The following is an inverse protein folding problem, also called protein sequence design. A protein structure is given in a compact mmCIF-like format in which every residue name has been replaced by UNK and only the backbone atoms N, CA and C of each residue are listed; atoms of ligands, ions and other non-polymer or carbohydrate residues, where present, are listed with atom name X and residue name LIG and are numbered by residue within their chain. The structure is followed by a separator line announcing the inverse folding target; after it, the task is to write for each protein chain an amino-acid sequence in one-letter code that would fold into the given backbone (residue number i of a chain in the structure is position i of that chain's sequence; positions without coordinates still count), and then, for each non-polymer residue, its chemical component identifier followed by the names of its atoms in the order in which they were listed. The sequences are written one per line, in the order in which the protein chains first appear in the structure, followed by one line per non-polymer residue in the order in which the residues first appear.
data_IF_075366462996
#
_entry.id   IF_075366462996
#
_cell.length_a   1.000
_cell.length_b   1.000
_cell.length_c   1.000
_cell.angle_alpha   90.00
_cell.angle_beta   90.00
_cell.angle_gamma   90.00
#
_symmetry.space_group_name_H-M   'P 1'
#
loop_
_entity.id
_entity.type
_entity.pdbx_description
1 polymer ?
#
# COMPACT_ATOMS: atom_id res chain seq x y z
N UNK A 1 -17.27 -55.86 -26.34
CA UNK A 1 -16.62 -55.55 -24.89
C UNK A 1 -15.66 -56.81 -25.08
N UNK A 2 -15.01 -57.54 -25.61
CA UNK A 2 -13.63 -58.23 -25.37
C UNK A 2 -12.48 -57.28 -26.21
N UNK A 3 -12.71 -56.61 -27.11
CA UNK A 3 -11.84 -55.99 -27.25
C UNK A 3 -10.83 -55.00 -27.15
N UNK A 4 -11.79 -54.25 -25.69
CA UNK A 4 -11.36 -52.94 -24.73
C UNK A 4 -10.00 -53.63 -23.80
N UNK A 5 -10.70 -54.88 -22.89
CA UNK A 5 -9.99 -55.56 -21.88
C UNK A 5 -8.43 -55.87 -22.42
N UNK A 6 -8.20 -56.14 -24.07
CA UNK A 6 -7.32 -57.02 -24.43
C UNK A 6 -6.35 -55.63 -24.56
N UNK A 7 -6.53 -54.67 -24.96
CA UNK A 7 -6.45 -53.22 -25.33
C UNK A 7 -5.52 -52.27 -23.90
N UNK A 8 -6.29 -52.71 -22.77
CA UNK A 8 -5.89 -52.11 -21.65
C UNK A 8 -4.88 -53.29 -20.96
N UNK A 9 -4.99 -54.46 -21.37
CA UNK A 9 -4.11 -55.52 -20.88
C UNK A 9 -2.76 -54.87 -21.48
N UNK A 10 -2.79 -54.84 -22.76
CA UNK A 10 -1.38 -54.16 -23.86
C UNK A 10 -1.39 -53.58 -22.67
N UNK A 11 -1.98 -52.25 -22.78
CA UNK A 11 -1.09 -50.96 -22.18
C UNK A 11 -0.66 -50.79 -21.07
N UNK A 12 -1.42 -51.83 -19.79
CA UNK A 12 -0.93 -51.92 -18.95
C UNK A 12 0.63 -53.07 -18.37
N UNK A 13 0.64 -53.68 -19.70
CA UNK A 13 2.37 -54.77 -20.20
C UNK A 13 2.92 -53.55 -20.47
N UNK A 14 3.00 -52.19 -21.22
CA UNK A 14 3.69 -51.31 -21.45
C UNK A 14 3.91 -50.45 -19.94
N UNK A 15 3.52 -49.90 -19.51
CA UNK A 15 3.30 -49.53 -18.29
C UNK A 15 4.46 -50.05 -16.90
N UNK A 16 3.74 -51.33 -17.34
CA UNK A 16 4.78 -52.39 -15.96
C UNK A 16 6.02 -52.43 -16.62
N UNK A 17 6.53 -52.52 -17.88
CA UNK A 17 7.97 -52.75 -18.12
C UNK A 17 8.39 -51.29 -18.07
N UNK A 18 7.92 -50.01 -18.30
CA UNK A 18 8.15 -48.81 -17.88
C UNK A 18 8.34 -48.41 -16.80
N UNK A 19 7.64 -48.80 -15.71
CA UNK A 19 8.54 -49.01 -14.15
C UNK A 19 8.94 -50.15 -14.12
N UNK A 20 9.40 -51.19 -14.69
CA UNK A 20 10.66 -51.96 -14.46
C UNK A 20 11.90 -51.22 -14.83
N UNK A 21 12.08 -50.78 -15.92
CA UNK A 21 13.18 -50.41 -16.40
C UNK A 21 13.49 -48.95 -15.54
N UNK A 22 12.70 -47.99 -14.93
CA UNK A 22 12.76 -47.10 -14.31
C UNK A 22 13.39 -48.17 -13.04
N UNK A 23 12.78 -48.69 -12.47
CA UNK A 23 12.85 -49.59 -11.11
C UNK A 23 14.55 -50.22 -11.48
N UNK A 24 14.58 -50.54 -12.28
CA UNK A 24 16.40 -51.24 -12.36
C UNK A 24 17.64 -50.24 -12.72
N UNK A 25 16.72 -49.18 -13.10
CA UNK A 25 17.99 -48.23 -13.37
C UNK A 25 18.54 -47.07 -12.33
N UNK A 26 16.99 -47.43 -11.08
CA UNK A 26 16.98 -47.04 -9.78
C UNK A 26 17.85 -47.85 -8.85
N UNK A 27 17.73 -49.17 -9.04
CA UNK A 27 18.70 -50.10 -8.42
C UNK A 27 20.18 -50.19 -8.80
N UNK A 28 20.62 -49.44 -9.95
CA UNK A 28 21.70 -49.82 -10.90
C UNK A 28 22.56 -48.37 -9.89
N UNK A 29 21.99 -47.31 -10.05
CA UNK A 29 22.33 -46.17 -9.38
C UNK A 29 22.94 -46.45 -7.66
N UNK A 30 21.82 -47.24 -6.76
CA UNK A 30 21.81 -47.36 -5.49
C UNK A 30 22.97 -48.21 -5.36
N UNK A 31 23.44 -49.70 -6.13
CA UNK A 31 24.71 -50.28 -6.19
C UNK A 31 25.79 -49.55 -6.96
N UNK A 32 26.06 -48.70 -7.60
CA UNK A 32 27.08 -47.87 -7.80
C UNK A 32 27.32 -46.82 -6.58
N UNK A 33 26.36 -46.76 -6.29
CA UNK A 33 26.56 -45.67 -4.76
C UNK A 33 27.12 -46.75 -3.60
N UNK A 34 26.66 -48.01 -3.34
CA UNK A 34 27.12 -49.03 -2.70
C UNK A 34 29.12 -49.32 -2.71
N UNK A 35 29.09 -49.26 -4.46
CA UNK A 35 30.40 -49.72 -4.48
C UNK A 35 31.34 -48.46 -4.49
N UNK A 36 30.72 -47.55 -4.33
CA UNK A 36 31.35 -45.73 -4.34
C UNK A 36 32.12 -45.97 -3.07
N UNK A 37 31.08 -46.16 -1.64
CA UNK A 37 31.53 -46.21 -0.60
C UNK A 37 32.31 -46.97 0.01
N UNK A 38 32.45 -48.73 -0.25
CA UNK A 38 33.37 -49.64 -0.53
C UNK A 38 34.68 -48.85 -0.88
N UNK A 39 34.95 -48.33 -2.37
CA UNK A 39 36.40 -48.01 -2.32
C UNK A 39 37.04 -46.77 -1.91
N UNK A 40 35.78 -45.98 -1.46
CA UNK A 40 36.09 -44.82 -0.57
C UNK A 40 36.70 -45.47 0.73
N UNK A 41 36.09 -46.12 1.54
CA UNK A 41 36.76 -47.33 2.51
C UNK A 41 38.11 -47.56 2.68
N UNK A 42 38.58 -48.24 1.39
CA UNK A 42 40.22 -48.30 1.42
C UNK A 42 40.61 -47.08 1.40
N UNK A 43 40.87 -46.25 0.35
CA UNK A 43 41.32 -44.73 0.22
C UNK A 43 41.08 -43.78 1.53
N UNK A 44 39.91 -43.53 2.54
CA UNK A 44 39.88 -43.10 3.78
C UNK A 44 41.17 -43.70 4.81
N UNK A 45 41.74 -44.64 4.68
CA UNK A 45 42.95 -44.95 5.92
C UNK A 45 43.80 -43.63 5.96
N UNK A 46 44.30 -43.65 4.66
CA UNK A 46 45.18 -42.87 4.20
C UNK A 46 44.79 -41.30 4.86
N UNK A 47 43.94 -40.76 4.37
CA UNK A 47 43.49 -39.10 4.03
C UNK A 47 43.11 -39.01 6.63
N UNK A 48 42.59 -40.07 6.95
CA UNK A 48 42.13 -40.34 7.94
C UNK A 48 43.62 -40.47 8.95
N UNK A 49 44.74 -41.31 8.78
CA UNK A 49 46.13 -40.45 9.20
C UNK A 49 46.32 -39.35 9.26
N UNK A 50 46.24 -38.69 7.72
CA UNK A 50 46.98 -37.22 7.58
C UNK A 50 45.68 -35.60 8.57
N UNK A 51 44.40 -36.32 8.68
CA UNK A 51 42.96 -35.75 8.97
C UNK A 51 43.53 -35.29 10.77
N UNK A 52 43.58 -36.69 11.44
CA UNK A 52 43.58 -37.17 12.42
C UNK A 52 45.38 -35.85 13.42
N UNK A 53 46.14 -36.24 12.53
CA UNK A 53 47.33 -35.43 12.41
C UNK A 53 47.16 -34.34 12.72
N UNK A 54 46.19 -33.31 11.69
CA UNK A 54 46.08 -32.09 11.64
C UNK A 54 44.84 -31.49 12.73
N UNK A 55 44.12 -32.13 13.02
CA UNK A 55 42.78 -32.19 14.08
C UNK A 55 43.33 -32.12 15.70
N UNK A 56 44.48 -33.33 16.00
CA UNK A 56 45.11 -33.27 17.27
C UNK A 56 45.47 -31.83 18.13
N UNK A 57 46.31 -31.19 16.62
CA UNK A 57 46.73 -29.58 16.52
C UNK A 57 45.34 -28.40 16.89
N UNK A 58 44.07 -28.87 16.91
CA UNK A 58 42.74 -28.05 17.55
C UNK A 58 42.19 -28.89 18.09
N UNK A 59 42.56 -29.96 19.10
CA UNK A 59 41.44 -30.72 20.20
C UNK A 59 40.21 -31.11 19.56
N UNK A 60 40.08 -31.06 17.95
CA UNK A 60 38.56 -31.79 17.60
C UNK A 60 38.24 -33.19 17.47
N UNK A 61 37.94 -33.97 18.91
CA UNK A 61 38.04 -35.45 18.86
C UNK A 61 36.78 -35.58 17.39
N UNK A 62 37.13 -36.20 16.33
CA UNK A 62 36.30 -36.69 15.52
C UNK A 62 36.28 -38.22 15.45
N UNK A 63 35.17 -38.98 15.69
CA UNK A 63 35.07 -40.26 15.91
C UNK A 63 34.93 -40.92 14.21
N UNK A 64 35.14 -42.05 14.00
CA UNK A 64 35.25 -42.36 13.13
C UNK A 64 34.38 -43.15 12.15
N UNK A 65 33.62 -43.55 13.17
CA UNK A 65 32.37 -43.73 12.80
C UNK A 65 31.16 -43.07 12.27
N UNK A 66 31.30 -41.82 12.88
CA UNK A 66 30.87 -40.52 12.16
C UNK A 66 30.84 -40.05 11.27
N UNK A 67 32.14 -40.25 10.83
CA UNK A 67 32.57 -39.40 9.54
C UNK A 67 32.53 -40.84 8.68
N UNK A 68 32.13 -41.62 9.26
CA UNK A 68 31.65 -42.72 7.72
C UNK A 68 30.28 -42.85 7.38
N UNK A 69 29.70 -42.63 8.50
CA UNK A 69 28.14 -42.60 9.02
C UNK A 69 27.69 -41.18 7.84
N UNK A 70 28.48 -39.65 8.06
CA UNK A 70 28.41 -38.70 7.08
C UNK A 70 28.95 -38.78 5.98
N UNK A 71 29.77 -39.65 5.66
CA UNK A 71 29.58 -40.13 4.49
C UNK A 71 28.89 -40.61 3.85
N UNK A 72 28.25 -41.71 4.21
CA UNK A 72 27.09 -42.69 3.69
C UNK A 72 25.96 -41.64 3.36
N UNK A 73 25.57 -40.77 4.32
CA UNK A 73 24.16 -40.26 4.79
C UNK A 73 24.40 -39.07 3.33
N UNK A 74 25.88 -38.45 2.96
CA UNK A 74 26.31 -37.42 1.88
C UNK A 74 25.98 -38.57 0.62
N UNK A 75 26.43 -39.02 0.21
CA UNK A 75 26.50 -40.40 -1.03
C UNK A 75 24.68 -40.80 -1.00
N UNK A 76 24.44 -41.26 -0.20
CA UNK A 76 22.39 -41.19 -0.26
C UNK A 76 21.84 -39.97 -0.53
N UNK A 77 22.28 -38.62 0.06
CA UNK A 77 21.75 -37.75 -0.45
C UNK A 77 22.36 -36.69 -1.36
N UNK A 78 23.25 -37.33 -2.12
CA UNK A 78 23.93 -36.54 -3.42
C UNK A 78 23.00 -36.08 -3.99
N UNK A 79 21.63 -36.50 -4.46
CA UNK A 79 20.66 -35.69 -4.84
C UNK A 79 20.13 -34.64 -4.95
N UNK A 80 19.97 -34.76 -3.57
CA UNK A 80 19.62 -33.35 -2.38
C UNK A 80 20.57 -32.33 -2.73
N UNK A 81 21.57 -33.11 -2.51
CA UNK A 81 22.75 -32.04 -2.20
C UNK A 81 23.08 -31.22 -3.59
N UNK A 82 22.84 -32.21 -4.56
CA UNK A 82 22.70 -31.25 -6.24
C UNK A 82 21.56 -30.48 -6.45
N UNK A 83 20.57 -30.57 -5.78
CA UNK A 83 19.18 -29.38 -6.24
C UNK A 83 19.47 -28.37 -4.97
N UNK A 84 20.23 -28.61 -4.20
CA UNK A 84 20.56 -27.46 -2.92
C UNK A 84 21.18 -26.34 -3.92
N UNK A 85 22.49 -27.18 -4.62
CA UNK A 85 23.55 -26.37 -5.27
C UNK A 85 23.21 -25.45 -6.51
N UNK A 86 22.41 -26.04 -7.54
CA UNK A 86 21.40 -26.06 -8.30
C UNK A 86 20.65 -24.42 -8.08
N UNK A 87 19.97 -24.67 -6.47
CA UNK A 87 19.26 -23.67 -6.03
C UNK A 87 19.83 -22.50 -5.42
N UNK A 88 20.93 -22.45 -4.94
CA UNK A 88 21.86 -21.58 -4.79
C UNK A 88 22.53 -20.65 -6.03
N UNK A 89 22.92 -21.49 -6.73
CA UNK A 89 23.34 -21.25 -8.39
C UNK A 89 21.98 -20.32 -8.65
N UNK A 90 20.95 -20.79 -8.96
CA UNK A 90 19.81 -20.10 -9.26
C UNK A 90 19.26 -18.75 -8.29
N UNK A 91 19.67 -18.27 -7.14
CA UNK A 91 19.41 -17.31 -6.19
C UNK A 91 20.47 -16.73 -6.12
N UNK A 92 22.10 -17.11 -6.52
CA UNK A 92 23.26 -16.23 -7.16
C UNK A 92 22.80 -15.41 -8.20
N UNK A 93 22.33 -15.80 -9.42
CA UNK A 93 22.36 -15.30 -10.98
C UNK A 93 20.75 -14.47 -10.38
N UNK A 94 19.86 -15.10 -9.87
CA UNK A 94 18.64 -13.91 -9.39
C UNK A 94 19.44 -12.92 -8.79
N UNK A 95 20.59 -12.91 -7.74
CA UNK A 95 21.41 -11.61 -7.02
C UNK A 95 21.72 -10.81 -8.01
N UNK A 96 23.11 -11.51 -8.85
CA UNK A 96 23.53 -10.86 -9.95
C UNK A 96 22.32 -10.54 -11.00
N UNK A 97 21.17 -10.22 -11.33
CA UNK A 97 20.04 -9.62 -12.83
C UNK A 97 19.19 -8.99 -11.91
N UNK A 98 19.32 -9.45 -10.44
CA UNK A 98 17.78 -8.05 -9.88
C UNK A 98 18.83 -6.85 -9.31
N UNK A 99 20.20 -7.32 -8.64
CA UNK A 99 21.33 -6.50 -8.44
C UNK A 99 21.16 -5.01 -8.52
N UNK A 100 21.28 -5.05 -10.30
CA UNK A 100 21.23 -3.65 -11.14
C UNK A 100 20.03 -2.90 -10.72
N UNK A 101 19.09 -3.99 -11.29
CA UNK A 101 17.65 -3.37 -10.92
C UNK A 101 17.18 -2.78 -10.16
N UNK A 102 17.33 -3.45 -8.78
CA UNK A 102 17.37 -2.70 -7.28
C UNK A 102 17.83 -1.37 -7.37
N UNK A 103 19.03 -1.59 -7.40
CA UNK A 103 19.92 0.19 -7.34
C UNK A 103 18.98 0.81 -7.92
N UNK A 104 18.59 0.62 -9.34
CA UNK A 104 17.97 1.93 -10.04
C UNK A 104 16.32 1.99 -9.59
N UNK A 105 15.74 0.88 -9.18
CA UNK A 105 14.64 1.16 -8.44
C UNK A 105 14.60 2.00 -6.94
N UNK A 106 15.27 1.47 -6.22
CA UNK A 106 16.01 2.54 -5.20
C UNK A 106 16.87 4.01 -5.05
N UNK A 107 16.78 4.26 -6.29
CA UNK A 107 17.64 5.35 -6.46
C UNK A 107 16.60 6.55 -7.03
N UNK A 108 15.39 5.77 -8.16
CA UNK A 108 13.79 6.47 -8.59
C UNK A 108 13.34 6.93 -7.20
N UNK A 109 13.19 5.49 -6.55
CA UNK A 109 12.20 5.87 -5.66
C UNK A 109 13.09 7.00 -4.70
N UNK A 110 13.83 6.80 -4.26
CA UNK A 110 14.27 8.02 -3.34
C UNK A 110 14.75 9.35 -3.89
N UNK A 111 14.82 9.33 -5.28
CA UNK A 111 14.55 10.48 -5.96
C UNK A 111 12.80 11.21 -6.22
N UNK A 112 11.79 10.33 -6.12
CA UNK A 112 10.32 10.58 -6.15
C UNK A 112 9.91 10.43 -4.58
N UNK A 113 10.77 10.09 -3.78
CA UNK A 113 10.23 9.97 -2.39
C UNK A 113 10.76 11.87 -2.30
N UNK A 114 11.87 12.25 -2.43
CA UNK A 114 12.51 13.62 -2.22
C UNK A 114 11.56 14.62 -2.88
N UNK A 115 11.28 14.36 -3.99
CA UNK A 115 10.14 15.44 -4.96
C UNK A 115 9.57 15.63 -3.59
N UNK A 116 8.65 14.63 -3.24
CA UNK A 116 7.69 14.50 -2.89
C UNK A 116 7.24 15.45 -1.32
N UNK A 117 8.87 15.17 -0.78
CA UNK A 117 9.38 16.31 0.32
C UNK A 117 9.47 17.45 0.20
N UNK A 118 10.30 17.81 -1.45
CA UNK A 118 10.50 19.06 -1.40
C UNK A 118 8.84 20.24 -1.78
N UNK A 119 8.34 18.95 -2.75
CA UNK A 119 6.87 19.58 -2.69
C UNK A 119 6.12 19.41 -1.46
N UNK A 120 6.46 19.24 0.15
CA UNK A 120 6.01 19.66 1.17
C UNK A 120 4.53 18.46 0.82
N UNK A 121 4.58 16.93 0.40
CA UNK A 121 3.24 16.21 0.63
C UNK A 121 3.53 15.55 2.09
N UNK A 122 4.59 15.11 2.34
CA UNK A 122 4.92 14.91 4.14
C UNK A 122 4.27 15.72 4.88
N UNK A 123 4.91 17.01 4.76
CA UNK A 123 4.03 18.19 5.68
C UNK A 123 2.62 18.30 5.37
N UNK A 124 1.98 18.19 4.46
CA UNK A 124 0.55 18.48 4.11
C UNK A 124 -0.40 17.25 4.71
N UNK A 125 0.47 16.00 4.28
CA UNK A 125 -0.02 15.02 4.84
C UNK A 125 -0.55 14.96 6.67
N UNK A 126 0.55 15.33 7.78
CA UNK A 126 0.55 15.63 8.65
C UNK A 126 0.21 16.94 9.07
N UNK A 127 -0.25 17.84 8.55
CA UNK A 127 -0.95 18.70 8.75
C UNK A 127 -2.44 18.05 8.80
N UNK A 128 -2.87 17.18 7.53
CA UNK A 128 -4.05 17.15 7.34
C UNK A 128 -4.49 15.77 8.31
N UNK A 129 -3.63 15.14 8.62
CA UNK A 129 -3.74 14.07 9.73
C UNK A 129 -4.22 15.12 10.76
N UNK A 130 -3.80 16.19 11.91
CA UNK A 130 -4.49 16.75 12.72
C UNK A 130 -5.41 17.23 12.47
N UNK A 131 -5.73 17.98 11.07
CA UNK A 131 -6.93 18.23 11.22
C UNK A 131 -8.12 17.54 10.95
N UNK A 132 -7.94 15.75 9.94
CA UNK A 132 -8.98 14.93 10.61
C UNK A 132 -9.22 14.75 12.49
N UNK A 133 -8.01 14.47 13.01
CA UNK A 133 -7.72 14.17 14.53
C UNK A 133 -8.61 15.24 15.19
N UNK A 134 -8.96 16.74 15.08
CA UNK A 134 -9.23 17.81 15.98
C UNK A 134 -10.66 17.42 15.40
N UNK A 135 -11.21 16.92 13.60
CA UNK A 135 -12.72 17.36 13.40
C UNK A 135 -13.53 15.64 14.12
N UNK A 136 -12.54 14.59 14.02
CA UNK A 136 -13.03 13.39 14.71
C UNK A 136 -12.90 13.64 16.37
N UNK A 137 -12.19 14.73 17.08
CA UNK A 137 -12.36 14.61 18.58
C UNK A 137 -13.81 15.30 18.95
N UNK A 138 -13.95 16.41 17.92
CA UNK A 138 -14.81 17.50 18.35
C UNK A 138 -16.67 16.55 17.59
N UNK A 139 -16.31 16.33 16.39
CA UNK A 139 -17.33 16.23 15.69
C UNK A 139 -17.87 14.07 15.32
N UNK A 140 -18.70 13.82 15.76
CA UNK A 140 -19.08 11.91 15.50
C UNK A 140 -19.07 11.56 13.97
N UNK A 141 -19.14 10.28 14.32
CA UNK A 141 -18.66 9.82 12.52
C UNK A 141 -20.25 9.93 11.36
N UNK A 142 -21.34 10.20 12.01
CA UNK A 142 -22.13 11.05 11.53
C UNK A 142 -22.04 12.20 10.94
N UNK A 143 -21.68 12.74 11.63
CA UNK A 143 -21.55 14.23 11.46
C UNK A 143 -19.96 14.46 10.16
N UNK A 144 -19.14 13.89 10.15
CA UNK A 144 -17.66 13.72 8.86
C UNK A 144 -18.64 12.64 8.33
N UNK A 145 -19.71 12.12 8.38
CA UNK A 145 -20.71 11.77 6.87
C UNK A 145 -21.86 12.84 6.55
N UNK A 146 -22.37 13.56 6.99
CA UNK A 146 -22.82 14.58 6.25
C UNK A 146 -21.88 15.65 5.88
N UNK A 147 -20.50 16.15 6.41
CA UNK A 147 -20.01 17.03 6.04
C UNK A 147 -19.38 16.30 4.96
N UNK A 148 -18.72 15.44 4.55
CA UNK A 148 -18.22 14.53 3.59
C UNK A 148 -19.63 14.60 1.98
N UNK A 149 -20.89 14.51 2.52
CA UNK A 149 -21.82 14.68 1.47
C UNK A 149 -22.17 16.09 0.76
N UNK A 150 -22.09 16.52 1.86
CA UNK A 150 -22.73 18.05 1.78
C UNK A 150 -21.07 19.30 1.81
N UNK A 151 -19.51 18.43 1.09
CA UNK A 151 -18.71 19.31 0.98
C UNK A 151 -18.23 20.03 -0.29
N UNK A 152 -18.83 19.31 -1.03
CA UNK A 152 -19.48 20.79 -2.38
C UNK A 152 -20.04 21.63 -2.25
N UNK A 153 -21.22 21.70 -1.71
CA UNK A 153 -22.31 22.66 -1.34
C UNK A 153 -21.70 23.25 -0.47
N UNK A 154 -20.94 23.22 0.41
CA UNK A 154 -20.37 23.92 1.47
C UNK A 154 -18.80 24.60 0.71
N UNK A 155 -18.26 24.11 -0.07
CA UNK A 155 -17.31 24.53 -0.94
C UNK A 155 -17.90 25.41 -1.68
N UNK A 156 -18.80 25.50 -2.57
CA UNK A 156 -19.49 26.34 -3.37
C UNK A 156 -20.37 27.61 -2.72
N UNK A 157 -20.79 27.16 -1.03
CA UNK A 157 -21.20 28.37 -0.58
C UNK A 157 -19.90 29.24 0.06
N UNK A 158 -19.22 28.55 0.41
CA UNK A 158 -17.80 29.81 0.96
C UNK A 158 -17.14 30.31 -0.69
N UNK A 159 -17.39 30.06 -1.43
CA UNK A 159 -16.49 30.00 -3.15
C UNK A 159 -17.89 31.33 -3.10
N UNK A 160 -19.07 31.16 -2.91
CA UNK A 160 -20.19 32.32 -3.48
C UNK A 160 -20.07 33.45 -2.43
N UNK A 161 -19.92 33.13 -1.13
CA UNK A 161 -19.24 34.24 -0.37
C UNK A 161 -18.02 34.99 -0.79
N UNK A 162 -17.23 34.58 -0.79
CA UNK A 162 -16.11 35.28 -1.38
C UNK A 162 -16.01 35.78 -2.64
N UNK A 163 -16.51 35.84 -3.44
CA UNK A 163 -16.68 36.69 -4.49
C UNK A 163 -17.28 37.85 -4.18
N UNK A 164 -16.18 38.69 -5.48
CA UNK A 164 -15.70 40.13 -5.26
C UNK A 164 -16.62 41.23 -4.63
N UNK A 165 -18.13 40.52 -5.29
CA UNK A 165 -19.57 41.65 -4.91
C UNK A 165 -20.01 41.35 -3.26
N UNK A 166 -19.76 40.23 -3.19
CA UNK A 166 -19.95 40.33 -1.46
C UNK A 166 -19.62 40.44 -0.50
N UNK A 167 -17.84 40.36 -0.96
CA UNK A 167 -16.77 41.15 -0.14
C UNK A 167 -17.14 42.81 0.08
N UNK A 168 -17.15 43.33 -1.38
CA UNK A 168 -17.38 44.94 -1.18
C UNK A 168 -18.54 44.73 -0.54
N UNK A 169 -19.80 44.15 -0.13
CA UNK A 169 -21.46 44.29 0.45
C UNK A 169 -20.60 44.45 1.47
N UNK A 170 -19.70 43.47 2.23
CA UNK A 170 -19.57 42.46 3.73
C UNK A 170 -18.76 44.26 4.03
N UNK A 171 -17.76 44.46 3.12
CA UNK A 171 -16.98 45.99 3.51
C UNK A 171 -17.66 47.28 3.84
N UNK A 172 -18.51 47.55 2.88
CA UNK A 172 -19.58 48.07 2.85
C UNK A 172 -20.48 48.33 4.23
N UNK A 173 -20.74 47.01 4.22
CA UNK A 173 -21.58 46.73 5.78
C UNK A 173 -20.83 47.47 7.10
N UNK A 174 -19.55 47.22 6.96
CA UNK A 174 -18.91 46.87 8.38
C UNK A 174 -18.49 48.68 7.96
N UNK A 175 -18.33 48.92 7.23
CA UNK A 175 -18.08 50.48 7.38
C UNK A 175 -18.97 51.54 7.90
N UNK A 176 -20.31 50.80 7.29
CA UNK A 176 -21.38 51.61 7.60
C UNK A 176 -21.69 51.66 8.76
N UNK A 177 -21.58 49.79 9.28
CA UNK A 177 -21.66 50.24 11.27
C UNK A 177 -20.64 50.69 12.22
N UNK A 178 -19.13 50.90 11.43
CA UNK A 178 -18.35 51.61 12.11
C UNK A 178 -18.46 52.96 12.08
N UNK A 179 -19.11 53.78 11.02
CA UNK A 179 -19.42 55.08 11.14
C UNK A 179 -20.93 55.59 11.68
N UNK A 180 -21.46 54.29 12.09
CA UNK A 180 -22.82 54.97 13.10
C UNK A 180 -22.28 55.47 14.56
N UNK A 181 -22.66 56.49 14.68
CA UNK A 181 -23.37 57.02 15.90
C UNK A 181 -23.97 56.06 16.86
N UNK A 182 -23.34 55.35 17.53
CA UNK A 182 -24.37 54.30 18.69
C UNK A 182 -24.66 55.40 19.66
N UNK A 183 -23.82 56.33 20.00
CA UNK A 183 -23.61 56.96 21.75
C UNK A 183 -25.34 57.31 21.32
N UNK A 184 -25.48 58.46 20.80
CA UNK A 184 -26.77 59.01 20.06
C UNK A 184 -27.53 58.96 19.06
N UNK A 185 -28.08 57.62 19.17
CA UNK A 185 -29.87 57.59 18.39
C UNK A 185 -30.67 58.37 18.56
N UNK A 186 -30.84 59.08 17.22
CA UNK A 186 -32.71 60.11 17.39
C UNK A 186 -33.61 59.33 18.00
N UNK A 187 -34.56 59.76 18.70
CA UNK A 187 -35.79 59.25 19.41
C UNK A 187 -36.84 59.76 17.63
N UNK A 188 -37.45 58.49 17.62
CA UNK A 188 -38.05 58.32 16.73
C UNK A 188 -39.92 58.72 17.22
N UNK A 189 -40.74 59.68 17.04
CA UNK A 189 -42.12 59.87 17.23
C UNK A 189 -42.75 59.34 15.86
N UNK A 190 -44.21 58.80 16.31
CA UNK A 190 -44.75 57.99 14.70
C UNK A 190 -45.19 58.72 14.27
N UNK A 191 -45.27 60.45 14.37
CA UNK A 191 -45.12 60.80 13.03
C UNK A 191 -44.28 61.56 12.33
N UNK A 192 -42.81 61.27 13.47
CA UNK A 192 -41.42 61.25 12.45
C UNK A 192 -41.16 59.96 11.56
N UNK A 193 -41.80 59.08 11.98
CA UNK A 193 -41.87 57.45 11.49
C UNK A 193 -42.44 57.98 10.00
N UNK A 194 -43.85 58.27 9.98
CA UNK A 194 -44.22 58.82 8.57
C UNK A 194 -43.76 59.56 7.59
N UNK A 195 -43.17 60.65 8.51
CA UNK A 195 -42.57 61.59 7.76
C UNK A 195 -40.57 60.97 6.83
N UNK A 196 -40.58 60.34 7.84
CA UNK A 196 -39.05 59.53 7.64
C UNK A 196 -39.10 58.47 6.31
N UNK A 197 -40.56 57.75 6.47
CA UNK A 197 -40.90 56.40 5.22
C UNK A 197 -41.37 57.17 4.18
N UNK A 198 -41.90 58.43 4.60
CA UNK A 198 -42.00 59.19 2.73
C UNK A 198 -40.83 59.84 2.14
N UNK A 199 -39.71 59.52 3.06
CA UNK A 199 -38.72 60.38 2.14
C UNK A 199 -37.93 59.38 0.80
N UNK A 200 -37.29 60.46 0.03
CA UNK A 200 -37.16 59.77 -1.76
C UNK A 200 -36.16 58.29 -1.32
N UNK A 201 -35.20 57.87 -0.24
CA UNK A 201 -34.03 57.33 -0.22
C UNK A 201 -35.35 55.76 0.68
N UNK A 202 -35.93 56.07 1.58
CA UNK A 202 -36.47 55.33 2.46
C UNK A 202 -37.99 54.25 1.01
N UNK A 203 -38.29 55.53 0.22
CA UNK A 203 -39.09 54.75 -0.96
C UNK A 203 -38.36 53.66 -1.32
N UNK A 204 -37.10 54.21 -1.81
CA UNK A 204 -36.25 53.00 -2.59
C UNK A 204 -35.82 51.82 -2.06
N UNK A 205 -35.76 52.36 -0.54
CA UNK A 205 -35.20 51.28 0.20
C UNK A 205 -36.56 50.04 0.23
N UNK A 206 -37.82 50.49 0.30
CA UNK A 206 -39.03 49.79 0.10
C UNK A 206 -39.05 49.38 -0.89
N UNK A 207 -38.78 49.92 -1.84
CA UNK A 207 -38.94 49.32 -3.78
C UNK A 207 -37.94 48.27 -3.54
N UNK A 208 -36.61 48.04 -3.34
CA UNK A 208 -35.71 47.21 -3.44
C UNK A 208 -36.42 46.15 -2.30
N UNK A 209 -36.98 46.15 -1.11
CA UNK A 209 -37.17 45.22 -0.44
C UNK A 209 -38.26 44.10 -1.30
N UNK A 210 -39.21 45.29 -1.43
CA UNK A 210 -40.13 44.60 -2.28
C UNK A 210 -39.84 43.54 -3.52
N UNK A 211 -38.98 44.50 -4.01
CA UNK A 211 -38.46 43.71 -5.14
C UNK A 211 -37.38 42.33 -4.90
N UNK A 212 -37.09 42.45 -3.97
CA UNK A 212 -36.00 41.51 -3.38
C UNK A 212 -37.01 40.21 -2.67
N UNK A 213 -38.29 40.24 -2.20
CA UNK A 213 -39.29 39.36 -1.25
C UNK A 213 -39.74 38.59 -2.69
N UNK A 214 -40.44 39.47 -3.34
CA UNK A 214 -40.66 39.32 -4.88
C UNK A 214 -40.00 37.93 -5.82
N UNK A 215 -38.70 38.31 -5.79
CA UNK A 215 -37.70 37.01 -6.86
C UNK A 215 -37.46 36.29 -5.79
N UNK A 216 -37.31 36.11 -4.46
CA UNK A 216 -37.59 34.94 -3.99
C UNK A 216 -38.63 33.86 -3.89
N UNK A 217 -39.73 34.45 -3.75
CA UNK A 217 -40.67 34.11 -4.26
C UNK A 217 -40.97 33.08 -5.36
N UNK A 218 -40.26 34.03 -6.48
CA UNK A 218 -40.03 33.22 -7.72
C UNK A 218 -38.68 31.74 -7.73
N UNK A 219 -37.52 32.31 -7.36
CA UNK A 219 -36.95 31.30 -6.97
C UNK A 219 -37.17 30.10 -5.69
N UNK A 220 -38.37 30.18 -4.91
CA UNK A 220 -39.30 28.78 -4.82
C UNK A 220 -40.22 28.67 -5.53
N UNK A 221 -41.16 29.16 -6.01
CA UNK A 221 -42.04 28.55 -7.41
C UNK A 221 -41.38 27.76 -8.35
N UNK A 222 -39.74 27.71 -8.50
CA UNK A 222 -39.39 27.32 -9.64
C UNK A 222 -38.57 25.72 -9.65
N UNK A 223 -38.06 25.74 -8.12
CA UNK A 223 -37.71 24.66 -7.93
C UNK A 223 -38.52 23.66 -6.74
N UNK A 224 -39.79 23.76 -7.14
CA UNK A 224 -41.07 22.50 -6.52
C UNK A 224 -41.37 22.10 -8.40
#
# INVERSE_FOLDING_TARGET
MADNTTQQIAELNQKVDTILEYVNQQRLKSQALDDLVSDVSIIGKDAYDSTVKALDEHEVVLDPDQLTELGIRLAQNIGNFNSMLDTLGSAMDLMKDVGPIANEVIIDGTKKLHEFEQKGYFEFMKEFGAVIDNVVSYYGVNDVRMLADNVVTILDSVKNLTQPEMLKSIDTAVKVFSNMETENIPEYSIFKVIREINQPEMKKAWGFLFTFLKNMSKINENNN
#
